data_IF_043057691885
#
_entry.id   IF_043057691885
#
_cell.length_a   1.000
_cell.length_b   1.000
_cell.length_c   1.000
_cell.angle_alpha   90.00
_cell.angle_beta   90.00
_cell.angle_gamma   90.00
#
_symmetry.space_group_name_H-M   'P 1'
#
loop_
_entity.id
_entity.type
_entity.pdbx_description
1 polymer ?
#
# COMPACT_ATOMS: atom_id res chain seq x y z
N UNK A 1 -48.14 6.88 -11.94
CA UNK A 1 -47.22 5.52 -11.06
C UNK A 1 -45.92 5.93 -11.33
N UNK A 2 -45.20 5.88 -12.72
CA UNK A 2 -44.18 6.24 -12.67
C UNK A 2 -43.00 7.26 -12.67
N UNK A 3 -44.04 8.74 -13.51
CA UNK A 3 -43.94 9.68 -13.36
C UNK A 3 -43.54 10.27 -11.46
N UNK A 4 -45.01 10.02 -11.46
CA UNK A 4 -45.35 10.47 -9.69
C UNK A 4 -43.98 10.16 -8.97
N UNK A 5 -43.54 8.87 -8.89
CA UNK A 5 -42.06 8.66 -8.27
C UNK A 5 -41.18 9.65 -8.63
N UNK A 6 -40.60 9.45 -9.95
CA UNK A 6 -39.61 10.59 -10.24
C UNK A 6 -39.93 11.98 -9.59
N UNK A 7 -41.35 12.70 -9.54
CA UNK A 7 -41.57 13.86 -9.60
C UNK A 7 -41.30 14.09 -7.95
N UNK A 8 -41.77 12.64 -6.80
CA UNK A 8 -41.55 12.75 -5.77
C UNK A 8 -40.14 12.73 -5.01
N UNK A 9 -39.33 11.96 -6.23
CA UNK A 9 -38.16 11.44 -5.17
C UNK A 9 -37.23 13.11 -6.07
N UNK A 10 -37.54 13.65 -7.05
CA UNK A 10 -36.76 14.61 -7.22
C UNK A 10 -37.35 15.87 -6.66
N UNK A 11 -38.56 16.07 -6.29
CA UNK A 11 -38.67 17.10 -4.95
C UNK A 11 -38.12 16.63 -3.23
N UNK A 12 -37.91 15.48 -3.24
CA UNK A 12 -36.86 15.31 -2.30
C UNK A 12 -35.44 15.41 -2.18
N UNK A 13 -34.77 15.32 -3.37
CA UNK A 13 -33.68 15.85 -4.03
C UNK A 13 -33.68 17.29 -3.63
N UNK A 14 -34.72 17.90 -4.07
CA UNK A 14 -34.74 19.28 -4.32
C UNK A 14 -34.55 20.18 -2.90
N UNK A 15 -34.90 19.73 -1.85
CA UNK A 15 -35.50 19.95 -0.59
C UNK A 15 -34.46 19.53 0.20
N UNK A 16 -33.80 18.46 0.25
CA UNK A 16 -32.41 18.24 0.47
C UNK A 16 -31.52 19.01 0.06
N UNK A 17 -31.40 19.22 -1.51
CA UNK A 17 -30.21 20.35 -1.88
C UNK A 17 -30.27 21.62 -0.71
N UNK A 18 -31.40 22.25 -1.24
CA UNK A 18 -31.95 23.72 -0.21
C UNK A 18 -32.39 23.77 0.97
N UNK A 19 -32.14 22.60 1.51
CA UNK A 19 -32.36 22.72 3.18
C UNK A 19 -31.40 23.39 4.17
N UNK A 20 -31.69 24.07 4.48
CA UNK A 20 -30.91 25.32 5.11
C UNK A 20 -29.97 24.42 6.19
N UNK A 21 -28.76 23.99 6.20
CA UNK A 21 -28.27 23.11 7.27
C UNK A 21 -28.19 24.09 8.42
N UNK A 22 -29.12 23.43 9.56
CA UNK A 22 -28.99 23.28 11.13
C UNK A 22 -27.69 23.17 11.60
N UNK A 23 -26.66 23.64 12.54
CA UNK A 23 -25.82 23.36 13.14
C UNK A 23 -26.45 21.94 14.09
N UNK A 24 -26.65 21.06 14.02
CA UNK A 24 -26.91 19.80 15.06
C UNK A 24 -25.84 19.45 15.50
N UNK A 25 -25.52 19.40 17.52
CA UNK A 25 -24.62 18.49 17.87
C UNK A 25 -25.17 17.35 17.71
N UNK A 26 -24.03 16.48 17.61
CA UNK A 26 -24.14 15.04 18.18
C UNK A 26 -24.40 15.05 19.98
N UNK A 27 -25.62 13.85 19.82
CA UNK A 27 -26.07 13.33 20.98
C UNK A 27 -24.64 12.81 21.83
N UNK A 28 -24.99 12.74 23.11
CA UNK A 28 -23.35 12.47 23.95
C UNK A 28 -23.30 10.42 23.68
N UNK A 29 -24.89 10.09 23.23
CA UNK A 29 -24.57 8.78 22.84
C UNK A 29 -24.16 8.41 21.92
N UNK A 30 -24.45 9.35 20.18
CA UNK A 30 -24.00 9.09 19.47
C UNK A 30 -22.30 9.29 19.11
N UNK A 31 -22.07 10.41 19.87
CA UNK A 31 -20.93 10.42 20.36
C UNK A 31 -19.85 9.88 21.07
N UNK A 32 -20.14 8.84 22.06
CA UNK A 32 -19.76 7.84 22.71
C UNK A 32 -19.90 6.45 21.34
N UNK A 33 -20.73 6.15 20.50
CA UNK A 33 -20.68 4.80 20.28
C UNK A 33 -20.21 5.43 18.85
N UNK A 34 -19.24 6.71 18.68
CA UNK A 34 -18.48 7.14 16.98
C UNK A 34 -17.03 7.39 17.66
N UNK A 35 -16.77 7.53 19.17
CA UNK A 35 -15.52 7.59 19.61
C UNK A 35 -14.68 6.82 20.57
N UNK A 36 -15.84 6.24 21.47
CA UNK A 36 -15.53 5.61 22.52
C UNK A 36 -15.43 6.47 23.64
N UNK A 37 -15.57 5.84 25.16
CA UNK A 37 -15.34 6.78 26.21
C UNK A 37 -13.75 6.64 26.16
N UNK A 38 -13.09 6.54 25.91
CA UNK A 38 -11.54 7.04 26.06
C UNK A 38 -11.26 7.44 24.65
N UNK A 39 -10.61 8.95 24.41
CA UNK A 39 -10.37 9.35 23.37
C UNK A 39 -8.70 9.64 23.06
N UNK A 40 -8.95 8.49 22.34
CA UNK A 40 -6.98 8.65 21.63
C UNK A 40 -7.31 9.66 20.43
N UNK A 41 -5.87 10.67 20.88
CA UNK A 41 -5.39 12.02 19.88
C UNK A 41 -4.28 11.65 19.60
N UNK A 42 -4.21 12.32 18.86
CA UNK A 42 -2.73 12.61 17.98
C UNK A 42 -2.78 14.01 17.78
N UNK A 43 -1.74 14.15 17.38
CA UNK A 43 -1.62 16.16 17.11
C UNK A 43 -2.22 16.52 15.94
N UNK A 44 -2.35 15.45 15.13
CA UNK A 44 -2.68 15.66 13.60
C UNK A 44 -4.17 15.47 13.40
N UNK A 45 -4.83 14.80 14.81
CA UNK A 45 -5.91 14.24 14.46
C UNK A 45 -6.51 15.67 14.91
N UNK A 46 -6.23 16.48 16.35
CA UNK A 46 -6.27 17.37 17.04
C UNK A 46 -6.20 18.90 15.96
N UNK A 47 -5.44 19.25 14.75
CA UNK A 47 -5.30 19.40 14.06
C UNK A 47 -6.68 19.71 12.70
N UNK A 48 -6.71 18.67 12.75
CA UNK A 48 -8.10 18.03 11.31
C UNK A 48 -8.80 18.56 12.35
N UNK A 49 -9.67 18.87 13.77
CA UNK A 49 -10.56 19.28 14.16
C UNK A 49 -10.38 20.76 14.29
N UNK A 50 -9.67 21.00 14.12
CA UNK A 50 -9.18 22.50 14.73
C UNK A 50 -9.67 23.34 13.20
N UNK A 51 -9.31 22.56 12.04
CA UNK A 51 -9.69 22.91 10.84
C UNK A 51 -10.93 22.99 10.13
N UNK A 52 -11.57 21.75 10.65
CA UNK A 52 -12.95 21.64 10.69
C UNK A 52 -13.71 19.88 10.87
N UNK A 53 -14.28 20.59 12.15
CA UNK A 53 -14.83 19.54 13.05
C UNK A 53 -15.64 18.76 11.97
N UNK A 54 -16.58 18.88 10.22
CA UNK A 54 -17.66 18.21 10.01
C UNK A 54 -16.10 17.30 9.15
N UNK A 55 -14.70 17.57 8.57
CA UNK A 55 -13.96 16.90 7.98
C UNK A 55 -13.53 15.79 9.44
N UNK A 56 -13.44 15.99 10.36
CA UNK A 56 -12.87 15.15 11.21
C UNK A 56 -14.50 14.29 11.46
N UNK A 57 -15.83 14.88 12.10
CA UNK A 57 -16.49 13.67 12.04
C UNK A 57 -16.34 12.51 10.68
N UNK A 58 -16.34 13.01 9.41
CA UNK A 58 -16.44 11.69 8.41
C UNK A 58 -15.50 11.18 8.37
N UNK A 59 -13.96 11.87 9.01
CA UNK A 59 -12.33 10.70 8.78
C UNK A 59 -12.65 9.77 9.67
N UNK A 60 -13.15 10.68 11.29
CA UNK A 60 -12.70 9.84 12.37
C UNK A 60 -14.06 9.23 13.19
N UNK A 61 -14.78 9.76 12.94
CA UNK A 61 -16.36 9.60 13.70
C UNK A 61 -16.65 8.48 12.19
N UNK A 62 -17.26 8.89 11.44
CA UNK A 62 -17.78 7.74 10.35
C UNK A 62 -16.40 6.63 9.54
N UNK A 63 -14.95 7.26 9.50
CA UNK A 63 -14.17 6.28 9.16
C UNK A 63 -14.37 6.59 7.65
N UNK A 64 -14.41 7.45 7.06
CA UNK A 64 -14.90 7.69 5.46
C UNK A 64 -13.66 7.86 4.93
N UNK A 65 -13.57 6.63 3.93
CA UNK A 65 -12.40 6.91 3.09
C UNK A 65 -12.98 6.89 1.87
N UNK A 66 -12.41 7.24 1.17
CA UNK A 66 -12.26 7.73 -0.51
C UNK A 66 -12.52 6.25 -1.12
N UNK A 67 -13.44 5.56 -2.09
CA UNK A 67 -13.29 4.31 -2.05
C UNK A 67 -12.12 4.29 -2.98
N UNK A 68 -11.35 3.07 -2.65
CA UNK A 68 -9.99 2.36 -3.56
C UNK A 68 -10.32 2.07 -4.43
N UNK A 69 -9.89 3.39 -5.76
CA UNK A 69 -9.90 3.26 -7.07
C UNK A 69 -8.04 2.13 -7.02
N UNK A 70 -8.12 1.03 -7.52
CA UNK A 70 -7.27 0.02 -7.79
C UNK A 70 -6.63 0.61 -9.21
N UNK A 71 -5.76 1.62 -8.54
CA UNK A 71 -4.82 2.43 -9.16
C UNK A 71 -3.11 1.19 -8.32
N UNK A 72 -2.50 0.83 -9.46
CA UNK A 72 -1.13 0.57 -8.83
C UNK A 72 0.02 1.91 -8.86
N UNK A 73 -0.39 1.86 -7.66
CA UNK A 73 0.02 3.04 -6.80
C UNK A 73 1.69 2.92 -6.88
N UNK A 74 2.87 4.24 -7.35
CA UNK A 74 4.27 4.24 -6.44
C UNK A 74 4.96 3.23 -5.80
N UNK A 75 3.97 3.79 -4.77
CA UNK A 75 4.10 2.82 -2.97
C UNK A 75 3.85 1.21 -3.65
N UNK A 76 3.27 0.61 -4.18
CA UNK A 76 3.11 -0.61 -4.29
C UNK A 76 4.30 -0.91 -5.34
N UNK A 77 4.96 -0.28 -6.33
CA UNK A 77 6.21 -0.66 -6.89
C UNK A 77 6.66 -0.72 -5.96
N UNK A 78 7.32 -0.14 -4.73
CA UNK A 78 8.43 0.13 -4.00
C UNK A 78 7.95 -1.37 -2.84
N UNK A 79 7.15 -1.62 -2.78
CA UNK A 79 6.67 -3.03 -1.87
C UNK A 79 7.45 -4.27 -2.85
N UNK A 80 6.88 -4.25 -4.05
CA UNK A 80 7.20 -5.38 -4.74
C UNK A 80 8.73 -5.34 -5.29
N UNK A 81 9.08 -4.55 -5.27
CA UNK A 81 10.38 -4.30 -5.28
C UNK A 81 11.94 -4.89 -4.29
N UNK A 82 11.08 -4.47 -3.12
CA UNK A 82 11.80 -4.73 -1.91
C UNK A 82 11.52 -6.71 -1.45
N UNK A 83 10.61 -6.62 -2.10
CA UNK A 83 9.87 -8.11 -2.11
C UNK A 83 10.64 -9.40 -2.73
N UNK A 84 10.65 -8.52 -3.85
CA UNK A 84 11.23 -9.64 -5.18
C UNK A 84 13.23 -9.76 -4.65
N UNK A 85 13.89 -8.36 -4.38
CA UNK A 85 15.08 -8.82 -3.52
C UNK A 85 15.25 -9.99 -2.54
N UNK A 86 14.10 -9.45 -1.80
CA UNK A 86 13.81 -10.05 -0.41
C UNK A 86 14.17 -11.81 -0.81
N UNK A 87 13.03 -12.16 -2.23
CA UNK A 87 12.97 -13.47 -2.59
C UNK A 87 13.84 -14.42 -3.07
N UNK A 88 14.54 -13.47 -4.22
CA UNK A 88 15.67 -13.68 -4.72
C UNK A 88 16.91 -13.77 -3.95
N UNK A 89 17.01 -12.84 -2.81
CA UNK A 89 18.32 -13.21 -1.80
C UNK A 89 18.12 -14.38 -1.46
N UNK A 90 17.14 -14.90 -0.84
CA UNK A 90 16.42 -16.15 0.07
C UNK A 90 16.58 -17.58 -1.47
N UNK A 91 16.16 -17.47 -2.38
CA UNK A 91 16.34 -17.96 -3.34
C UNK A 91 18.23 -18.35 -3.59
N UNK A 92 18.66 -17.44 -3.83
CA UNK A 92 19.88 -17.35 -3.61
C UNK A 92 20.96 -18.12 -2.56
N UNK A 93 20.60 -18.17 -0.99
CA UNK A 93 21.23 -18.34 0.01
C UNK A 93 20.58 -19.99 -0.34
N UNK A 94 19.91 -20.13 -0.43
CA UNK A 94 18.92 -21.83 -0.63
C UNK A 94 20.07 -22.77 -1.79
N UNK A 95 20.67 -21.63 -2.36
CA UNK A 95 21.20 -22.24 -3.59
C UNK A 95 23.03 -22.89 -3.62
N UNK A 96 23.37 -23.86 -4.35
CA UNK A 96 24.95 -23.69 -4.13
C UNK A 96 26.38 -22.04 -4.91
N UNK A 97 25.02 -21.40 -5.29
CA UNK A 97 25.47 -19.91 -5.99
C UNK A 97 25.50 -19.23 -4.74
N UNK A 98 26.88 -17.94 -4.76
CA UNK A 98 26.98 -16.60 -3.88
C UNK A 98 26.98 -15.68 -4.90
N UNK A 99 26.44 -14.12 -4.44
CA UNK A 99 26.91 -13.49 -4.87
C UNK A 99 27.84 -12.84 -5.49
N UNK A 100 28.84 -13.67 -5.12
CA UNK A 100 30.37 -13.61 -6.39
C UNK A 100 30.31 -14.51 -7.36
N UNK A 101 29.97 -15.66 -7.46
CA UNK A 101 29.60 -16.41 -8.24
C UNK A 101 28.59 -17.21 -9.49
N UNK A 102 27.74 -16.41 -8.90
CA UNK A 102 26.21 -16.07 -9.84
C UNK A 102 26.44 -15.66 -10.82
N UNK A 103 25.91 -16.22 -12.00
CA UNK A 103 26.03 -16.45 -13.59
C UNK A 103 24.95 -14.92 -13.53
N UNK A 104 25.32 -14.21 -15.17
CA UNK A 104 24.34 -12.93 -14.98
C UNK A 104 22.91 -13.25 -15.32
N UNK A 105 23.05 -14.80 -16.82
CA UNK A 105 21.84 -15.27 -17.08
C UNK A 105 20.92 -15.71 -16.11
N UNK A 106 21.71 -16.82 -14.99
CA UNK A 106 20.76 -17.57 -13.57
C UNK A 106 20.08 -16.28 -12.82
N UNK A 107 20.68 -15.43 -12.53
CA UNK A 107 20.68 -14.12 -11.76
C UNK A 107 19.55 -13.79 -12.44
N UNK A 108 18.96 -13.52 -13.85
CA UNK A 108 18.40 -12.77 -14.55
C UNK A 108 16.62 -13.49 -14.68
N UNK A 109 16.89 -14.51 -14.70
CA UNK A 109 16.09 -15.32 -15.08
C UNK A 109 15.06 -16.02 -13.60
N UNK A 110 16.36 -15.88 -12.19
CA UNK A 110 15.66 -15.90 -11.29
C UNK A 110 14.50 -14.62 -10.69
N UNK A 111 15.08 -13.35 -10.89
CA UNK A 111 14.54 -12.17 -11.02
C UNK A 111 13.10 -12.29 -11.58
N UNK A 112 13.15 -12.42 -12.75
CA UNK A 112 11.96 -12.87 -13.45
C UNK A 112 11.00 -13.65 -12.92
N UNK A 113 11.27 -14.61 -12.48
CA UNK A 113 10.56 -16.03 -11.06
C UNK A 113 9.91 -15.22 -10.70
N UNK A 114 11.10 -14.68 -9.41
CA UNK A 114 10.09 -14.30 -8.16
C UNK A 114 9.22 -12.95 -8.51
N UNK A 115 9.89 -12.21 -9.17
CA UNK A 115 8.89 -10.95 -9.75
C UNK A 115 7.48 -11.67 -10.33
N UNK A 116 7.40 -12.97 -10.97
CA UNK A 116 6.17 -13.33 -11.60
C UNK A 116 5.44 -13.72 -10.61
N UNK A 117 6.07 -14.81 -9.70
CA UNK A 117 5.61 -15.30 -8.13
C UNK A 117 4.66 -14.23 -8.04
N UNK A 118 5.21 -13.37 -7.43
CA UNK A 118 4.66 -11.93 -6.61
C UNK A 118 3.86 -11.42 -7.14
N UNK A 119 3.54 -11.07 -8.28
CA UNK A 119 2.60 -9.83 -9.14
C UNK A 119 1.74 -11.36 -9.79
N UNK A 120 1.50 -12.16 -9.06
CA UNK A 120 0.22 -13.61 -9.34
C UNK A 120 -0.47 -13.24 -8.12
N UNK A 121 -0.17 -13.29 -6.87
CA UNK A 121 -0.26 -13.05 -5.76
C UNK A 121 -1.16 -11.56 -5.08
N UNK A 122 -0.20 -10.24 -5.79
CA UNK A 122 -0.33 -9.28 -5.62
C UNK A 122 -1.76 -8.59 -5.67
N UNK A 123 -2.80 -8.23 -5.22
CA UNK A 123 -3.92 -7.63 -5.57
C UNK A 123 -4.89 -8.29 -6.34
N UNK A 124 -5.20 -9.40 -6.15
CA UNK A 124 -6.13 -10.55 -6.94
C UNK A 124 -6.28 -10.33 -8.64
N UNK A 125 -5.30 -10.12 -9.36
CA UNK A 125 -4.82 -9.92 -10.55
C UNK A 125 -5.41 -8.90 -11.22
N UNK A 126 -5.20 -7.25 -10.40
CA UNK A 126 -5.52 -6.42 -10.95
C UNK A 126 -4.08 -5.80 -12.07
N UNK A 127 -3.20 -6.75 -11.40
CA UNK A 127 -1.64 -6.23 -11.91
C UNK A 127 -1.57 -6.69 -13.36
N UNK A 128 -2.15 -7.40 -14.05
CA UNK A 128 -2.31 -7.82 -15.37
C UNK A 128 -3.34 -7.63 -16.04
N UNK A 129 -4.23 -6.84 -15.85
CA UNK A 129 -5.47 -6.04 -16.10
C UNK A 129 -5.10 -5.27 -17.25
N UNK A 130 -3.98 -4.59 -17.20
CA UNK A 130 -4.21 -3.47 -18.22
C UNK A 130 -2.88 -3.28 -19.05
N UNK A 131 -3.11 -2.70 -20.45
CA UNK A 131 -1.30 -2.89 -20.84
C UNK A 131 -0.70 -1.79 -20.22
N UNK A 132 -0.94 -0.90 -19.34
CA UNK A 132 0.00 0.24 -18.68
C UNK A 132 0.55 -0.91 -17.81
N UNK A 133 -0.18 -1.81 -17.54
CA UNK A 133 0.20 -2.46 -15.75
C UNK A 133 1.68 -3.36 -16.05
N UNK A 134 1.35 -3.99 -17.23
CA UNK A 134 2.49 -5.08 -18.10
C UNK A 134 3.43 -4.36 -18.43
N UNK A 135 3.38 -3.18 -18.84
CA UNK A 135 4.38 -2.09 -18.74
C UNK A 135 5.18 -1.84 -18.52
N UNK A 136 4.34 -1.29 -16.79
CA UNK A 136 5.33 -1.79 -15.51
C UNK A 136 5.89 -2.62 -15.06
N UNK A 137 5.22 -3.64 -14.79
CA UNK A 137 6.07 -4.95 -14.55
C UNK A 137 7.06 -5.06 -15.17
N UNK A 138 7.58 -4.96 -16.69
CA UNK A 138 8.48 -5.48 -17.57
C UNK A 138 9.66 -4.34 -17.27
N UNK A 139 9.32 -2.77 -17.10
CA UNK A 139 9.79 -1.75 -16.48
C UNK A 139 10.78 -2.45 -15.66
N UNK A 140 9.57 -2.55 -14.62
CA UNK A 140 10.35 -3.34 -12.91
C UNK A 140 11.39 -4.37 -13.13
N UNK A 141 11.20 -5.18 -14.27
CA UNK A 141 11.96 -6.65 -14.30
C UNK A 141 13.43 -6.31 -15.02
N UNK A 142 13.53 -5.24 -15.85
CA UNK A 142 14.56 -4.31 -16.25
C UNK A 142 15.69 -3.76 -15.32
N UNK A 143 14.62 -2.95 -14.61
CA UNK A 143 15.43 -2.07 -13.04
C UNK A 143 15.75 -3.49 -12.30
N UNK A 144 15.05 -4.36 -11.63
CA UNK A 144 15.92 -5.39 -10.72
C UNK A 144 16.44 -6.40 -11.18
N UNK A 145 17.19 -6.64 -12.45
CA UNK A 145 18.08 -7.32 -13.03
C UNK A 145 19.30 -6.80 -12.96
N UNK A 146 19.21 -4.79 -13.43
CA UNK A 146 20.27 -3.94 -13.43
C UNK A 146 20.70 -3.94 -11.74
N UNK A 147 19.69 -3.68 -10.98
CA UNK A 147 19.61 -3.75 -9.72
C UNK A 147 20.77 -5.02 -9.18
N UNK A 148 20.26 -5.97 -9.09
CA UNK A 148 20.78 -7.49 -8.64
C UNK A 148 21.99 -7.83 -9.54
N UNK A 149 22.39 -7.08 -10.94
CA UNK A 149 23.66 -6.88 -11.59
C UNK A 149 25.02 -6.30 -10.37
N UNK A 150 24.35 -4.91 -10.33
CA UNK A 150 25.14 -3.94 -9.57
C UNK A 150 25.25 -4.07 -8.29
N UNK A 151 24.59 -5.11 -7.73
CA UNK A 151 25.14 -5.03 -6.13
C UNK A 151 25.84 -6.23 -6.41
N UNK A 152 25.98 -7.19 -7.19
CA UNK A 152 26.33 -8.06 -7.81
C UNK A 152 28.06 -7.93 -7.72
N UNK A 153 28.01 -6.69 -8.34
CA UNK A 153 29.49 -6.17 -9.11
C UNK A 153 30.13 -5.19 -7.81
N UNK A 154 29.30 -4.90 -6.99
CA UNK A 154 29.63 -4.24 -5.81
C UNK A 154 30.25 -5.31 -4.51
N UNK A 155 29.38 -6.33 -4.23
CA UNK A 155 29.85 -7.35 -3.38
C UNK A 155 31.25 -8.01 -4.08
N UNK A 156 31.25 -8.51 -4.86
CA UNK A 156 32.86 -8.66 -5.81
C UNK A 156 34.01 -8.15 -5.78
N UNK A 157 33.99 -6.79 -5.48
CA UNK A 157 35.03 -5.73 -5.14
C UNK A 157 35.23 -5.78 -3.99
N UNK A 158 34.10 -5.90 -2.77
CA UNK A 158 34.37 -5.90 -1.23
C UNK A 158 34.36 -6.95 -1.13
N UNK A 159 34.72 -7.06 0.56
CA UNK A 159 34.52 -7.75 1.76
C UNK A 159 33.38 -8.12 2.38
N UNK A 160 32.61 -7.26 1.67
CA UNK A 160 31.30 -7.18 2.43
C UNK A 160 30.20 -8.66 2.23
N UNK A 161 30.07 -9.10 2.51
CA UNK A 161 29.11 -10.24 2.81
C UNK A 161 27.23 -10.09 3.54
N UNK A 162 26.31 -10.44 2.23
CA UNK A 162 25.21 -9.60 3.23
C UNK A 162 24.75 -11.22 4.11
N UNK A 163 24.25 -10.22 5.36
CA UNK A 163 24.07 -11.40 6.48
C UNK A 163 22.36 -11.60 6.63
N UNK A 164 21.70 -10.31 6.64
CA UNK A 164 20.19 -10.28 6.71
C UNK A 164 19.75 -9.50 5.43
N UNK A 165 18.68 -9.86 5.22
CA UNK A 165 17.64 -8.79 4.28
C UNK A 165 16.00 -8.49 5.05
N UNK A 166 15.75 -7.47 4.79
CA UNK A 166 14.47 -6.62 4.96
C UNK A 166 14.17 -6.86 6.66
N UNK A 167 15.34 -6.83 7.50
CA UNK A 167 15.10 -7.07 8.80
C UNK A 167 13.90 -5.56 9.53
N UNK A 168 13.08 -6.18 10.14
CA UNK A 168 11.61 -5.65 11.06
C UNK A 168 12.63 -4.76 12.29
N UNK A 169 12.81 -3.45 12.21
CA UNK A 169 13.10 -3.26 13.76
C UNK A 169 11.70 -3.03 14.65
N UNK A 170 10.66 -3.18 14.59
CA UNK A 170 9.11 -3.28 15.48
C UNK A 170 9.42 -4.23 16.71
N UNK A 171 10.63 -5.12 16.97
CA UNK A 171 10.71 -5.54 18.11
C UNK A 171 12.04 -5.09 19.18
N UNK A 172 11.82 -4.21 20.00
CA UNK A 172 12.99 -4.04 20.64
C UNK A 172 13.62 -5.37 21.87
N UNK A 173 13.27 -6.72 21.60
CA UNK A 173 13.53 -7.86 21.87
C UNK A 173 14.74 -8.26 21.29
N UNK A 174 14.92 -8.36 20.05
CA UNK A 174 15.89 -9.09 19.26
C UNK A 174 17.22 -8.75 19.48
N UNK A 175 17.92 -7.22 19.60
CA UNK A 175 18.84 -6.57 20.08
C UNK A 175 19.89 -7.18 21.49
N UNK A 176 19.54 -8.16 22.16
CA UNK A 176 20.18 -8.84 23.07
C UNK A 176 20.63 -10.21 22.58
N UNK A 177 21.87 -9.82 21.49
CA UNK A 177 22.28 -11.18 21.65
C UNK A 177 23.81 -10.91 21.13
#
# INVERSE_FOLDING_TARGET
ARQEQYEEKLAQLLDGAFSAHQDTRLGKAVAHALYGTVLENSVTRLEQYAACAYAHFLMYGLKLSEREQYEFAPVDMGNIFHETLEAFSKKLDASDYTWKTLPREVADEWVEECLASLTVDYGNTVLNSTARNNYMIRRMARILKRTVWALGEQIRKGLFSPENYEISFSGVSDLEA
#
